data_IF_186049239725
#
_entry.id   IF_186049239725
#
_cell.length_a   1.000
_cell.length_b   1.000
_cell.length_c   1.000
_cell.angle_alpha   90.00
_cell.angle_beta   90.00
_cell.angle_gamma   90.00
#
_symmetry.space_group_name_H-M   'P 1'
#
loop_
_entity.id
_entity.type
_entity.pdbx_description
1 polymer ?
#
# COMPACT_ATOMS: atom_id res chain seq x y z
N UNK A 1 -7.23 -10.16 1.17
CA UNK A 1 -5.45 -9.15 1.52
C UNK A 1 -5.14 -9.18 -0.16
N UNK A 2 -5.54 -8.22 -0.53
CA UNK A 2 -5.29 -7.61 -2.11
C UNK A 2 -3.31 -7.66 -2.13
N UNK A 3 -2.82 -7.51 -1.26
CA UNK A 3 -1.24 -7.79 -1.22
C UNK A 3 -0.80 -9.32 -0.87
N UNK A 4 -1.61 -10.18 -0.54
CA UNK A 4 -1.35 -11.50 -0.84
C UNK A 4 -1.42 -11.81 -2.37
N UNK A 5 -2.01 -11.53 -3.40
CA UNK A 5 -2.30 -12.14 -4.85
C UNK A 5 -1.17 -11.43 -5.37
N UNK A 6 -0.75 -10.02 -5.46
CA UNK A 6 0.56 -9.65 -5.61
C UNK A 6 1.63 -10.64 -5.28
N UNK A 7 1.48 -11.13 -3.98
CA UNK A 7 2.80 -11.73 -3.57
C UNK A 7 2.90 -13.41 -4.20
N UNK A 8 1.64 -13.85 -4.67
CA UNK A 8 1.44 -15.07 -5.43
C UNK A 8 1.72 -15.49 -6.77
N UNK A 9 2.16 -14.11 -7.34
CA UNK A 9 2.97 -13.93 -8.66
C UNK A 9 4.30 -14.05 -8.84
N UNK A 10 4.97 -13.67 -7.45
CA UNK A 10 6.59 -13.92 -7.55
C UNK A 10 6.84 -15.54 -7.89
N UNK A 11 6.38 -16.60 -6.90
CA UNK A 11 7.05 -17.98 -7.53
C UNK A 11 6.69 -17.96 -8.50
N UNK A 12 5.86 -17.76 -9.22
CA UNK A 12 5.61 -17.89 -10.53
C UNK A 12 6.16 -17.44 -11.43
N UNK A 13 6.44 -16.15 -11.78
CA UNK A 13 7.41 -15.36 -12.81
C UNK A 13 9.12 -15.92 -12.44
N UNK A 14 9.39 -16.41 -10.76
CA UNK A 14 10.81 -16.35 -10.69
C UNK A 14 10.83 -18.19 -11.11
N UNK A 15 10.04 -18.80 -11.08
CA UNK A 15 9.77 -20.40 -12.21
C UNK A 15 9.78 -19.95 -13.49
N UNK A 16 9.13 -19.21 -14.23
CA UNK A 16 9.38 -19.01 -15.68
C UNK A 16 10.81 -18.57 -16.12
N UNK A 17 11.32 -17.57 -15.07
CA UNK A 17 12.35 -16.37 -15.55
C UNK A 17 13.37 -16.99 -14.16
N UNK A 18 14.09 -17.73 -14.05
CA UNK A 18 15.10 -17.78 -13.05
C UNK A 18 16.51 -17.21 -13.06
N UNK A 19 16.71 -16.95 -14.41
CA UNK A 19 17.84 -15.65 -14.60
C UNK A 19 17.53 -14.54 -13.64
N UNK A 20 15.83 -14.03 -13.88
CA UNK A 20 15.56 -13.05 -12.61
C UNK A 20 16.34 -13.41 -11.11
N UNK A 21 15.68 -14.34 -10.88
CA UNK A 21 15.60 -14.48 -9.25
C UNK A 21 17.45 -14.47 -9.05
N UNK A 22 18.35 -15.17 -10.07
CA UNK A 22 19.95 -15.27 -9.85
C UNK A 22 20.08 -13.95 -9.97
N UNK A 23 19.68 -12.95 -10.74
CA UNK A 23 20.05 -11.31 -10.32
C UNK A 23 19.82 -10.99 -9.28
N UNK A 24 18.75 -11.25 -8.75
CA UNK A 24 18.07 -10.37 -7.62
C UNK A 24 18.72 -10.76 -6.21
N UNK A 25 19.53 -11.83 -6.14
CA UNK A 25 20.13 -12.82 -5.21
C UNK A 25 21.41 -12.10 -5.51
N UNK A 26 21.76 -12.36 -6.89
CA UNK A 26 23.51 -11.22 -6.76
C UNK A 26 23.49 -10.06 -6.27
N UNK A 27 22.13 -8.87 -6.67
CA UNK A 27 22.52 -7.61 -5.89
C UNK A 27 22.42 -7.84 -4.50
N UNK A 28 22.31 -8.66 -3.68
CA UNK A 28 22.77 -8.73 -2.18
C UNK A 28 21.84 -7.22 -1.43
N UNK A 29 20.54 -7.52 -2.09
CA UNK A 29 19.37 -5.93 -1.88
C UNK A 29 18.33 -7.00 -0.92
N UNK A 30 18.49 -8.43 -0.57
CA UNK A 30 17.36 -8.89 0.31
C UNK A 30 17.80 -8.97 1.95
N UNK A 31 16.99 -8.57 2.44
CA UNK A 31 17.52 -9.08 4.02
C UNK A 31 17.60 -10.78 4.22
N UNK A 32 18.40 -10.66 4.93
CA UNK A 32 18.47 -12.41 5.14
C UNK A 32 17.51 -12.27 6.69
N UNK A 33 16.32 -13.02 6.86
CA UNK A 33 15.57 -13.48 7.90
C UNK A 33 15.63 -14.91 8.32
N UNK A 34 16.24 -15.23 9.52
CA UNK A 34 16.29 -16.51 10.39
C UNK A 34 15.12 -16.56 10.96
N UNK A 35 14.84 -18.03 11.14
CA UNK A 35 13.98 -18.46 12.26
C UNK A 35 14.32 -18.04 13.43
N UNK A 36 13.18 -17.69 14.60
CA UNK A 36 13.08 -17.89 15.57
C UNK A 36 12.73 -18.16 16.37
N UNK A 37 12.70 -20.00 16.54
CA UNK A 37 11.90 -21.10 17.35
C UNK A 37 11.75 -20.48 18.54
N UNK A 38 12.07 -19.62 19.09
CA UNK A 38 11.90 -19.27 20.38
C UNK A 38 10.23 -18.22 20.81
N UNK A 39 10.34 -17.79 18.92
CA UNK A 39 9.00 -16.89 19.14
C UNK A 39 8.03 -17.69 18.29
N UNK A 40 8.27 -19.05 18.40
CA UNK A 40 7.68 -20.31 17.34
C UNK A 40 7.73 -19.10 15.79
N UNK A 41 8.41 -18.65 15.21
CA UNK A 41 8.49 -17.87 14.19
C UNK A 41 9.20 -18.77 12.86
N UNK A 42 8.91 -19.04 11.80
CA UNK A 42 9.65 -19.72 11.01
C UNK A 42 10.24 -18.15 10.14
N UNK A 43 11.93 -18.73 9.65
CA UNK A 43 12.22 -17.90 8.53
C UNK A 43 11.73 -17.45 7.26
N UNK A 44 10.49 -17.68 7.13
CA UNK A 44 9.65 -16.84 6.05
C UNK A 44 8.85 -16.24 6.56
N UNK A 45 8.52 -15.76 8.10
CA UNK A 45 7.82 -14.99 8.49
C UNK A 45 8.75 -13.72 8.83
N UNK A 46 8.08 -12.65 8.02
CA UNK A 46 8.41 -11.10 8.14
C UNK A 46 7.81 -10.25 9.09
N UNK A 47 8.53 -9.68 9.59
CA UNK A 47 7.70 -8.37 10.62
C UNK A 47 7.60 -7.53 9.12
N UNK A 48 6.72 -6.50 9.75
CA UNK A 48 5.55 -6.05 8.70
C UNK A 48 6.69 -5.13 7.97
N UNK A 49 7.92 -4.40 8.93
CA UNK A 49 8.85 -3.28 8.72
C UNK A 49 9.55 -4.04 7.60
N UNK A 50 10.19 -5.39 7.50
CA UNK A 50 10.92 -5.93 6.70
C UNK A 50 10.06 -6.73 5.60
N UNK A 51 8.88 -6.97 5.39
CA UNK A 51 8.25 -7.76 4.53
C UNK A 51 7.65 -6.01 3.46
N UNK A 52 7.78 -4.95 3.96
CA UNK A 52 7.11 -3.79 3.06
C UNK A 52 8.83 -3.26 2.20
N UNK A 53 10.25 -3.68 3.09
CA UNK A 53 11.75 -3.80 2.31
C UNK A 53 11.43 -4.31 0.95
N UNK A 54 11.62 -6.02 1.59
CA UNK A 54 11.24 -7.22 0.47
C UNK A 54 10.50 -6.77 -0.64
N UNK A 55 9.21 -6.19 -0.47
CA UNK A 55 8.25 -5.56 -1.55
C UNK A 55 8.85 -4.63 -2.17
N UNK A 56 9.28 -3.22 -2.11
CA UNK A 56 9.74 -2.49 -2.46
C UNK A 56 11.37 -3.19 -3.58
N UNK A 57 11.80 -4.09 -2.84
CA UNK A 57 13.23 -4.40 -3.46
C UNK A 57 12.48 -4.93 -4.82
N UNK A 58 11.57 -6.11 -4.69
CA UNK A 58 11.46 -6.86 -5.95
C UNK A 58 10.40 -6.40 -6.89
N UNK A 59 9.97 -5.63 -6.62
CA UNK A 59 8.96 -4.50 -7.27
C UNK A 59 10.16 -3.57 -8.20
N UNK A 60 11.17 -2.55 -7.26
CA UNK A 60 12.44 -2.07 -8.34
C UNK A 60 12.89 -2.91 -9.12
N UNK A 61 13.31 -3.88 -8.77
CA UNK A 61 14.63 -4.58 -9.63
C UNK A 61 13.63 -5.64 -10.69
N UNK A 62 12.75 -5.88 -11.14
CA UNK A 62 11.43 -6.64 -11.54
C UNK A 62 10.47 -5.63 -12.45
N UNK A 63 10.80 -4.93 -13.59
CA UNK A 63 9.31 -4.47 -13.90
C UNK A 63 8.07 -5.16 -14.01
N UNK A 64 8.17 -6.38 -14.87
CA UNK A 64 7.09 -7.47 -14.51
C UNK A 64 6.07 -7.03 -13.07
N UNK A 65 7.07 -7.60 -12.12
CA UNK A 65 6.13 -7.68 -10.86
C UNK A 65 5.79 -5.82 -10.76
N UNK A 66 6.31 -5.51 -11.11
CA UNK A 66 5.51 -4.25 -10.80
C UNK A 66 4.45 -3.64 -11.90
N UNK A 67 4.31 -4.22 -13.03
CA UNK A 67 2.87 -4.34 -13.91
C UNK A 67 2.31 -4.96 -13.29
N UNK A 68 2.40 -6.01 -12.81
CA UNK A 68 1.31 -7.06 -12.03
C UNK A 68 1.00 -6.10 -10.82
N UNK A 69 1.91 -5.81 -10.21
CA UNK A 69 1.33 -5.13 -8.97
C UNK A 69 0.10 -3.85 -9.35
N UNK A 70 0.27 -3.25 -10.24
CA UNK A 70 -0.18 -2.15 -10.75
C UNK A 70 -1.76 -2.05 -11.02
N UNK A 71 -2.06 -3.35 -11.76
CA UNK A 71 -3.28 -3.87 -12.42
C UNK A 71 -4.54 -4.59 -10.84
N UNK A 72 -3.26 -4.66 -9.61
CA UNK A 72 -4.31 -5.37 -8.44
C UNK A 72 -4.27 -3.71 -7.82
N UNK A 73 -3.84 -2.57 -7.99
CA UNK A 73 -4.30 -1.43 -6.95
C UNK A 73 -5.89 -1.15 -6.88
N UNK A 74 -6.26 -1.22 -8.10
CA UNK A 74 -7.85 -1.06 -7.90
C UNK A 74 -8.61 -1.88 -7.52
N UNK A 75 -8.17 -3.10 -7.69
CA UNK A 75 -9.39 -4.17 -6.78
C UNK A 75 -8.98 -4.09 -4.97
N UNK A 76 -7.18 -3.23 -4.80
CA UNK A 76 -7.28 -3.62 -3.40
C UNK A 76 -7.99 -2.34 -3.06
N UNK A 77 -7.88 -0.97 -3.52
CA UNK A 77 -8.55 -0.01 -3.09
C UNK A 77 -9.99 0.01 -3.08
N UNK A 78 -10.71 -0.43 -4.13
CA UNK A 78 -12.51 -1.11 -3.89
C UNK A 78 -12.58 -1.73 -2.79
N UNK A 79 -11.47 -2.64 -2.51
CA UNK A 79 -11.87 -3.68 -1.34
C UNK A 79 -11.49 -3.56 0.34
N UNK A 80 -10.89 -2.28 -0.17
CA UNK A 80 -10.85 -1.81 1.47
C UNK A 80 -12.20 -0.63 1.29
N UNK A 81 -11.96 0.00 0.90
CA UNK A 81 -13.50 1.11 0.94
C UNK A 81 -14.67 0.22 1.22
N UNK A 82 -14.58 -1.11 0.35
CA UNK A 82 -15.73 -1.70 0.82
C UNK A 82 -16.19 -2.10 2.46
N UNK A 83 -14.41 -2.78 2.65
CA UNK A 83 -14.87 -2.88 4.69
C UNK A 83 -14.42 -1.60 5.46
N UNK A 84 -14.57 -0.35 4.72
CA UNK A 84 -13.98 0.73 5.65
C UNK A 84 -14.32 1.41 4.89
N UNK A 85 -15.77 2.42 4.60
CA UNK A 85 -16.58 3.27 4.26
C UNK A 85 -15.94 4.24 4.62
N UNK A 86 -16.64 5.57 3.71
CA UNK A 86 -15.74 6.83 3.53
C UNK A 86 -15.78 7.86 4.88
N UNK A 87 -17.07 7.47 5.35
CA UNK A 87 -17.38 7.82 6.18
C UNK A 87 -17.16 7.51 7.70
N UNK A 88 -16.77 6.76 8.01
CA UNK A 88 -16.60 5.17 8.73
C UNK A 88 -15.50 5.68 8.96
N UNK A 89 -14.44 5.39 7.75
CA UNK A 89 -13.05 5.76 7.91
C UNK A 89 -12.57 7.27 8.28
N UNK A 90 -13.43 8.23 7.99
CA UNK A 90 -13.06 10.24 8.22
C UNK A 90 -13.63 9.85 9.91
N UNK A 91 -14.56 9.12 10.61
CA UNK A 91 -14.97 9.21 12.16
C UNK A 91 -13.75 8.79 12.71
N UNK A 92 -13.13 7.57 12.29
CA UNK A 92 -11.85 7.00 13.05
C UNK A 92 -10.94 8.11 13.12
N UNK A 93 -10.69 8.12 11.71
CA UNK A 93 -9.45 9.36 11.46
C UNK A 93 -9.55 10.85 12.99
N UNK A 94 -11.03 10.99 13.06
CA UNK A 94 -11.30 12.28 13.72
C UNK A 94 -11.06 12.20 14.87
N UNK A 95 -11.42 10.59 15.37
CA UNK A 95 -10.89 10.07 16.78
C UNK A 95 -9.52 10.47 17.00
N UNK A 96 -9.05 9.63 16.00
CA UNK A 96 -7.09 10.10 16.43
C UNK A 96 -7.16 11.01 16.14
N UNK A 97 -7.32 12.13 15.73
CA UNK A 97 -6.42 13.60 15.24
C UNK A 97 -6.69 13.56 16.99
N UNK A 98 -7.80 13.39 17.54
CA UNK A 98 -8.15 13.99 19.02
C UNK A 98 -7.70 13.20 20.04
N UNK A 99 -7.46 12.13 19.99
CA UNK A 99 -6.49 11.35 20.55
C UNK A 99 -4.73 11.94 20.87
N UNK A 100 -4.39 12.46 19.26
CA UNK A 100 -3.08 13.34 19.39
C UNK A 100 -3.26 14.31 19.83
N UNK A 101 -4.14 15.26 19.88
CA UNK A 101 -3.72 16.05 20.35
C UNK A 101 -3.89 16.19 22.21
N UNK A 102 -4.82 14.96 22.47
CA UNK A 102 -4.49 15.24 23.41
C UNK A 102 -3.50 14.28 24.28
N UNK A 103 -2.67 14.06 23.48
CA UNK A 103 -1.18 13.41 24.04
C UNK A 103 -0.54 14.71 23.79
N UNK A 104 -0.43 15.64 23.08
CA UNK A 104 0.19 16.94 23.22
C UNK A 104 -0.02 17.24 24.59
N UNK A 105 -1.38 17.66 24.96
CA UNK A 105 -1.83 18.20 26.07
C UNK A 105 -0.88 17.32 27.22
N UNK A 106 -0.90 15.97 27.42
CA UNK A 106 -0.40 16.00 28.59
C UNK A 106 1.23 16.17 28.45
N UNK A 107 1.71 16.15 27.30
CA UNK A 107 3.28 16.34 27.34
C UNK A 107 3.29 18.35 27.63
N UNK A 108 2.50 18.56 27.44
CA UNK A 108 2.49 20.52 28.14
C UNK A 108 2.21 21.24 27.12
N UNK A 109 1.30 21.07 26.22
CA UNK A 109 0.84 22.01 24.91
C UNK A 109 -0.70 22.73 25.40
N UNK A 110 -0.56 23.72 26.12
CA UNK A 110 -1.73 24.44 26.38
C UNK A 110 -2.83 25.00 25.46
N UNK A 111 -2.64 24.84 24.05
CA UNK A 111 -3.45 25.06 23.06
C UNK A 111 -4.38 24.43 22.71
N UNK A 112 -5.56 24.89 22.36
CA UNK A 112 -6.71 24.70 22.42
C UNK A 112 -6.53 23.39 21.07
N UNK A 113 -7.51 22.38 20.88
CA UNK A 113 -6.35 21.18 20.28
C UNK A 113 -7.43 21.89 19.26
N UNK A 114 -7.27 22.47 17.66
CA UNK A 114 -7.53 22.56 16.33
C UNK A 114 -8.83 21.70 16.22
N UNK A 115 -9.64 22.19 15.15
CA UNK A 115 -10.70 20.89 14.69
C UNK A 115 -10.04 19.77 13.20
N UNK A 116 -10.56 18.95 12.79
CA UNK A 116 -10.18 18.33 11.87
C UNK A 116 -9.73 18.76 10.95
N UNK A 117 -9.55 19.09 9.93
CA UNK A 117 -9.27 19.37 8.69
C UNK A 117 -10.65 19.13 7.84
N UNK A 118 -10.79 17.94 7.48
CA UNK A 118 -11.75 17.67 6.22
C UNK A 118 -12.55 17.18 6.52
N UNK A 119 -14.01 17.75 5.80
CA UNK A 119 -15.08 16.96 5.89
C UNK A 119 -15.56 15.95 5.19
N UNK A 120 -16.30 15.36 4.96
CA UNK A 120 -16.93 13.91 4.74
C UNK A 120 -16.88 14.28 2.78
N UNK A 121 -17.14 15.47 2.64
CA UNK A 121 -17.64 16.47 1.36
C UNK A 121 -15.81 16.41 0.28
N UNK A 122 -15.05 16.79 0.88
CA UNK A 122 -13.59 16.75 0.61
C UNK A 122 -13.12 15.86 0.38
N UNK A 123 -13.69 14.49 1.22
CA UNK A 123 -13.44 13.46 1.12
C UNK A 123 -13.84 12.90 0.09
N UNK A 124 -14.51 13.02 -0.76
CA UNK A 124 -15.32 12.19 -1.56
C UNK A 124 -14.93 13.16 -3.14
N UNK A 125 -14.58 14.40 -2.95
CA UNK A 125 -13.84 15.18 -3.86
C UNK A 125 -12.86 14.97 -4.33
N UNK A 126 -11.93 14.42 -3.47
CA UNK A 126 -10.32 13.91 -3.38
C UNK A 126 -11.21 12.56 -3.95
N UNK A 127 -11.67 11.54 -3.88
CA UNK A 127 -11.71 10.50 -4.34
C UNK A 127 -11.92 10.25 -5.69
N UNK A 128 -12.81 11.58 -6.01
CA UNK A 128 -12.82 11.54 -7.39
C UNK A 128 -12.04 12.08 -8.67
N UNK A 129 -11.63 13.28 -7.91
CA UNK A 129 -10.32 13.91 -8.49
C UNK A 129 -9.20 12.92 -9.05
N UNK A 130 -8.57 12.21 -7.65
CA UNK A 130 -8.06 10.54 -7.99
C UNK A 130 -8.63 9.45 -9.07
N UNK A 131 -9.99 9.19 -9.46
CA UNK A 131 -10.21 8.99 -10.26
C UNK A 131 -10.20 9.24 -11.81
N UNK A 132 -10.38 10.54 -12.04
CA UNK A 132 -10.40 11.54 -13.25
C UNK A 132 -8.55 11.37 -13.10
N UNK A 133 -7.93 12.05 -12.47
CA UNK A 133 -6.59 11.39 -12.88
C UNK A 133 -5.70 10.12 -13.17
N UNK A 134 -6.80 8.98 -12.81
CA UNK A 134 -6.31 7.91 -13.09
C UNK A 134 -6.41 7.66 -14.43
N UNK A 135 -8.18 7.92 -14.63
CA UNK A 135 -8.33 8.22 -16.25
C UNK A 135 -7.37 8.67 -16.95
N UNK A 136 -6.90 10.08 -17.01
CA UNK A 136 -6.49 10.81 -17.61
C UNK A 136 -5.33 10.40 -17.83
N UNK A 137 -4.40 9.71 -16.83
CA UNK A 137 -3.21 8.97 -16.83
C UNK A 137 -3.09 7.85 -18.00
N UNK A 138 -4.35 7.21 -17.67
CA UNK A 138 -4.62 5.92 -18.45
C UNK A 138 -4.73 6.07 -19.70
N UNK A 139 -5.12 7.30 -20.21
CA UNK A 139 -5.25 7.93 -22.19
C UNK A 139 -4.30 8.37 -22.15
N UNK A 140 -3.40 8.87 -21.19
CA UNK A 140 -1.86 9.24 -21.67
C UNK A 140 -1.35 7.92 -21.34
N UNK A 141 -0.77 6.74 -21.34
CA UNK A 141 0.05 6.02 -21.54
C UNK A 141 -1.02 4.53 -22.17
N UNK A 142 -2.12 5.22 -23.09
CA UNK A 142 -2.75 3.96 -23.96
C UNK A 142 -3.79 3.29 -23.23
N UNK A 143 -3.83 3.16 -22.18
CA UNK A 143 -4.07 1.68 -21.24
C UNK A 143 -5.74 2.16 -21.64
N UNK A 144 -6.20 3.49 -21.46
CA UNK A 144 -7.33 3.63 -21.72
C UNK A 144 -8.17 4.94 -22.95
N UNK A 145 -9.20 4.49 -23.67
CA UNK A 145 -9.66 5.49 -24.90
C UNK A 145 -10.39 6.60 -23.95
N UNK A 146 -10.34 7.72 -24.78
CA UNK A 146 -10.86 9.00 -24.38
C UNK A 146 -12.49 8.71 -24.99
N UNK A 147 -12.76 7.99 -25.54
CA UNK A 147 -13.81 7.65 -25.70
C UNK A 147 -14.91 6.91 -24.83
N UNK A 148 -14.49 6.64 -24.26
CA UNK A 148 -14.66 5.40 -22.75
C UNK A 148 -15.90 6.14 -21.59
N UNK A 149 -15.94 7.45 -21.93
CA UNK A 149 -16.38 8.41 -21.10
C UNK A 149 -18.19 8.17 -21.19
#
# INVERSE_FOLDING_TARGET
APYAAACTYWPHHFYKYPADAQRILAMGLFSENKAKPELGSAAYHYDPRNAATVQVTYSSAIPDIAAFSAHNDGFKKGSMWCIAPVDRFLHECIIDWFRYCAKFKEFGDDRPPPPYPYDLQYMYDLLKSEQEDGFLMGVRQGTCRASDL
#
